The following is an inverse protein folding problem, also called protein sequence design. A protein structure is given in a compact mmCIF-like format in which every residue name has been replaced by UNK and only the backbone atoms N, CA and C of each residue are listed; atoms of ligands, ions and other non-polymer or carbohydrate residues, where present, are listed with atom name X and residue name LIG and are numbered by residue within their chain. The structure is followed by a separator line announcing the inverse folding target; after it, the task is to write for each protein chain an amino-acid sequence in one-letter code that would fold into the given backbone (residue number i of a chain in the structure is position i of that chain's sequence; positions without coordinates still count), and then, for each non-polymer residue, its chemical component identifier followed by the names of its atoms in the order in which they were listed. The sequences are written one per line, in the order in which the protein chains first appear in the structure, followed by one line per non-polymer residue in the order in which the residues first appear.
data_IF_899253249348
#
_entry.id   IF_899253249348
#
_cell.length_a   1.000
_cell.length_b   1.000
_cell.length_c   1.000
_cell.angle_alpha   90.00
_cell.angle_beta   90.00
_cell.angle_gamma   90.00
#
_symmetry.space_group_name_H-M   'P 1'
#
loop_
_entity.id
_entity.type
_entity.pdbx_description
1 polymer ?
#
# COMPACT_ATOMS: atom_id res chain seq x y z
N UNK A 1 33.70 -8.92 -8.69
CA UNK A 1 33.17 -8.12 -7.62
C UNK A 1 33.48 -8.60 -5.96
N UNK A 2 34.25 -7.35 -5.48
CA UNK A 2 34.76 -7.73 -3.94
C UNK A 2 33.72 -8.97 -3.43
N UNK A 3 34.40 -9.97 -2.38
CA UNK A 3 32.99 -10.82 -2.02
C UNK A 3 32.29 -9.71 -0.81
N UNK A 4 32.75 -8.77 -0.24
CA UNK A 4 31.44 -8.21 0.33
C UNK A 4 30.43 -7.71 -0.35
N UNK A 5 30.82 -7.17 -1.79
CA UNK A 5 29.35 -6.84 -2.32
C UNK A 5 28.92 -7.83 -2.85
N UNK A 6 29.24 -8.98 -3.14
CA UNK A 6 28.49 -10.20 -3.53
C UNK A 6 27.66 -10.65 -2.54
N UNK A 7 28.31 -10.94 -1.42
CA UNK A 7 27.43 -11.09 0.07
C UNK A 7 26.42 -9.98 0.36
N UNK A 8 26.02 -8.78 -0.10
CA UNK A 8 25.74 -8.23 0.62
C UNK A 8 24.30 -7.52 -0.34
N UNK A 9 24.69 -7.96 -1.65
CA UNK A 9 23.44 -8.39 -2.94
C UNK A 9 22.70 -9.49 -2.35
N UNK A 10 23.43 -10.75 -1.94
CA UNK A 10 22.56 -11.96 -2.03
C UNK A 10 21.40 -12.09 -0.88
N UNK A 11 22.45 -10.91 0.12
CA UNK A 11 21.85 -10.49 1.59
C UNK A 11 20.59 -9.83 1.27
N UNK A 12 20.32 -8.91 0.60
CA UNK A 12 19.39 -8.67 0.07
C UNK A 12 18.47 -8.87 -0.66
N UNK A 13 19.27 -9.82 -1.90
CA UNK A 13 18.17 -10.59 -2.60
C UNK A 13 17.39 -11.69 -1.81
N UNK A 14 17.92 -12.30 -0.91
CA UNK A 14 17.26 -13.17 0.44
C UNK A 14 15.83 -12.44 1.56
N UNK A 15 16.24 -11.07 1.57
CA UNK A 15 15.28 -10.57 2.38
C UNK A 15 14.22 -10.14 1.36
N UNK A 16 14.42 -9.36 0.07
CA UNK A 16 13.95 -9.12 -1.14
C UNK A 16 13.07 -10.16 -1.50
N UNK A 17 13.07 -11.16 -1.44
CA UNK A 17 12.13 -12.01 -2.21
C UNK A 17 11.63 -12.72 -0.81
N UNK A 18 12.22 -13.06 0.18
CA UNK A 18 11.16 -13.26 1.61
C UNK A 18 9.91 -12.19 1.73
N UNK A 19 10.43 -10.95 1.55
CA UNK A 19 9.30 -9.87 1.41
C UNK A 19 8.19 -9.80 0.84
N UNK A 20 8.72 -10.20 -0.68
CA UNK A 20 7.55 -10.52 -1.78
C UNK A 20 6.76 -11.88 -1.71
N UNK A 21 7.58 -12.46 -1.11
CA UNK A 21 6.69 -14.03 -0.56
C UNK A 21 5.66 -13.91 0.37
N UNK A 22 5.92 -13.17 1.07
CA UNK A 22 4.28 -12.74 2.15
C UNK A 22 3.09 -12.55 1.73
N UNK A 23 2.35 -13.25 2.03
CA UNK A 23 0.41 -13.23 1.45
C UNK A 23 0.02 -12.05 1.40
N UNK A 24 -0.82 -11.27 0.65
CA UNK A 24 -1.65 -9.97 0.93
C UNK A 24 -2.62 -10.84 1.68
N UNK A 25 -2.68 -9.55 2.69
CA UNK A 25 -3.71 -9.95 3.99
C UNK A 25 -5.70 -9.88 2.96
N UNK A 26 -6.31 -10.23 4.02
CA UNK A 26 -7.60 -9.97 3.70
C UNK A 26 -7.78 -8.32 3.96
N UNK A 27 -9.02 -8.13 3.17
CA UNK A 27 -9.92 -6.89 3.22
C UNK A 27 -9.34 -6.53 4.88
N UNK A 28 -9.37 -5.22 5.54
CA UNK A 28 -9.04 -5.42 7.15
C UNK A 28 -10.45 -4.82 7.72
N UNK A 29 -10.50 -5.43 8.81
CA UNK A 29 -11.89 -5.32 9.65
C UNK A 29 -12.24 -3.85 9.86
N UNK A 30 -13.83 -3.83 9.91
CA UNK A 30 -14.02 -2.49 10.13
C UNK A 30 -13.97 -1.93 11.19
N UNK A 31 -14.08 -0.85 11.78
CA UNK A 31 -13.47 -0.47 13.38
C UNK A 31 -14.62 -0.46 14.00
N UNK A 32 -14.64 -0.63 15.39
CA UNK A 32 -16.01 -0.69 16.42
C UNK A 32 -17.19 0.25 16.01
N UNK A 33 -16.88 1.48 15.85
CA UNK A 33 -17.21 2.65 15.31
C UNK A 33 -17.57 2.81 14.27
N UNK A 34 -17.38 1.97 13.29
CA UNK A 34 -17.94 2.03 11.40
C UNK A 34 -18.95 1.04 11.73
N UNK A 35 -20.29 1.26 11.01
CA UNK A 35 -21.21 0.76 10.44
C UNK A 35 -21.09 0.37 8.99
N UNK A 36 -21.24 -1.21 8.33
CA UNK A 36 -21.02 -1.27 6.93
C UNK A 36 -22.12 -0.42 6.34
N UNK A 37 -22.04 0.19 4.97
CA UNK A 37 -23.00 0.48 4.02
C UNK A 37 -23.41 -0.53 3.24
N UNK A 38 -24.55 -0.53 3.05
CA UNK A 38 -24.95 -1.12 2.27
C UNK A 38 -25.73 -0.78 0.73
N UNK A 39 -25.54 0.24 0.84
CA UNK A 39 -25.89 1.24 -0.65
C UNK A 39 -25.04 0.22 -2.08
N UNK A 40 -26.48 0.36 -2.97
CA UNK A 40 -25.21 -0.16 -4.29
C UNK A 40 -24.20 -0.20 -4.62
N UNK A 41 -23.85 1.46 -4.34
CA UNK A 41 -22.69 1.52 -5.36
C UNK A 41 -21.22 1.11 -4.25
N UNK A 42 -21.33 0.83 -2.88
CA UNK A 42 -20.70 0.61 -1.56
C UNK A 42 -20.17 -1.20 -1.93
N UNK A 43 -21.25 -1.60 -2.94
CA UNK A 43 -21.30 -3.47 -2.72
C UNK A 43 -20.86 -4.01 -4.29
N UNK A 44 -20.41 -3.10 -5.00
CA UNK A 44 -20.68 -3.31 -6.69
C UNK A 44 -19.16 -4.29 -7.11
N UNK A 45 -18.62 -4.21 -5.85
CA UNK A 45 -17.06 -4.79 -6.40
C UNK A 45 -16.74 -4.73 -4.93
N UNK A 46 -16.05 -6.46 -5.06
CA UNK A 46 -15.90 -7.21 -3.91
C UNK A 46 -14.29 -6.64 -3.26
N UNK A 47 -13.26 -5.91 -3.98
CA UNK A 47 -12.12 -5.34 -3.26
C UNK A 47 -12.61 -3.69 -3.04
N UNK A 48 -14.16 -3.02 -2.42
CA UNK A 48 -14.61 -2.08 -2.28
C UNK A 48 -15.56 -2.39 -1.20
N UNK A 49 -15.23 -1.42 -0.41
CA UNK A 49 -16.42 -1.11 1.04
C UNK A 49 -16.66 0.08 1.03
N UNK A 50 -18.05 0.26 1.48
CA UNK A 50 -18.53 1.81 2.00
C UNK A 50 -18.62 1.56 3.46
N UNK A 51 -18.11 2.26 4.71
CA UNK A 51 -18.68 2.26 6.05
C UNK A 51 -19.12 4.04 6.30
N UNK A 52 -19.67 3.99 7.55
CA UNK A 52 -20.19 5.16 8.20
C UNK A 52 -19.68 5.15 9.73
N UNK A 53 -18.89 6.27 9.99
CA UNK A 53 -17.78 6.10 11.00
C UNK A 53 -18.33 8.00 11.87
N UNK A 54 -18.01 7.52 13.21
CA UNK A 54 -18.01 8.45 14.09
C UNK A 54 -16.80 9.40 14.44
N UNK A 55 -15.65 8.11 13.77
CA UNK A 55 -14.06 9.14 14.49
C UNK A 55 -14.08 9.63 13.30
N UNK A 56 -12.83 10.92 13.08
CA UNK A 56 -12.04 11.48 12.24
C UNK A 56 -10.89 11.10 11.93
N UNK A 57 -10.79 11.68 10.60
CA UNK A 57 -9.28 11.28 9.27
C UNK A 57 -8.34 10.71 9.95
N UNK A 58 -7.76 11.20 11.13
CA UNK A 58 -6.45 10.60 11.02
C UNK A 58 -6.48 9.66 12.45
N UNK A 59 -7.69 9.47 13.58
CA UNK A 59 -7.74 8.12 13.96
C UNK A 59 -8.25 6.93 13.14
N UNK A 60 -9.12 6.97 11.84
CA UNK A 60 -9.33 6.19 10.88
C UNK A 60 -7.94 6.14 10.18
N UNK A 61 -7.53 6.64 9.66
CA UNK A 61 -6.62 6.53 8.95
C UNK A 61 -5.49 5.27 9.21
N UNK A 62 -5.41 5.90 11.09
CA UNK A 62 -4.07 5.09 11.45
C UNK A 62 -4.51 3.91 12.06
N UNK A 63 -6.05 4.02 12.11
CA UNK A 63 -6.53 2.10 12.38
C UNK A 63 -6.30 1.31 11.29
N UNK A 64 -6.67 1.91 10.28
CA UNK A 64 -6.78 0.77 9.09
C UNK A 64 -4.55 0.96 8.39
N UNK A 65 -4.15 1.84 9.32
CA UNK A 65 -2.77 1.37 8.50
C UNK A 65 -2.05 0.71 10.05
N UNK A 66 -2.44 0.47 10.84
CA UNK A 66 -2.35 -0.68 11.73
C UNK A 66 -2.50 -2.00 11.78
N UNK A 67 -3.75 -1.90 10.97
CA UNK A 67 -4.44 -3.08 10.89
C UNK A 67 -3.94 -3.93 9.23
N UNK A 68 -3.45 -3.03 9.02
CA UNK A 68 -2.55 -3.31 7.44
C UNK A 68 -1.20 -3.89 7.88
N UNK A 69 -0.61 -3.58 8.34
CA UNK A 69 0.65 -3.54 8.55
C UNK A 69 0.72 -4.60 9.53
N UNK A 70 0.01 -5.03 10.10
CA UNK A 70 0.40 -6.20 10.92
C UNK A 70 0.31 -7.74 9.92
N UNK A 71 0.88 -8.24 9.86
CA UNK A 71 1.37 -9.58 9.12
C UNK A 71 1.86 -10.57 9.79
N UNK A 72 1.20 -11.72 9.61
CA UNK A 72 1.93 -13.13 10.23
C UNK A 72 3.08 -13.88 9.47
N UNK A 73 4.30 -14.10 10.03
CA UNK A 73 5.19 -14.93 9.32
C UNK A 73 5.66 -15.54 10.68
N UNK A 74 5.30 -16.70 10.16
CA UNK A 74 5.77 -18.08 10.45
C UNK A 74 5.42 -18.03 11.79
N UNK A 75 4.29 -17.95 12.07
CA UNK A 75 3.45 -18.09 12.96
C UNK A 75 3.52 -16.82 14.06
N UNK A 76 4.68 -15.66 13.89
CA UNK A 76 4.59 -14.59 14.51
C UNK A 76 3.99 -12.95 13.73
N UNK A 77 3.33 -12.35 14.56
CA UNK A 77 2.88 -11.56 14.27
C UNK A 77 3.79 -9.96 14.74
N UNK A 78 4.16 -9.66 13.22
CA UNK A 78 5.65 -8.93 12.59
C UNK A 78 4.39 -7.10 12.28
N UNK A 79 4.55 -6.33 12.65
CA UNK A 79 4.52 -4.84 11.92
C UNK A 79 5.23 -4.83 10.53
N UNK A 80 4.85 -4.60 9.30
CA UNK A 80 5.42 -4.59 7.96
C UNK A 80 5.33 -2.94 7.87
N UNK A 81 6.51 -2.02 7.75
CA UNK A 81 6.42 -0.88 7.33
C UNK A 81 5.69 -0.33 6.36
N UNK A 82 4.46 0.36 6.60
CA UNK A 82 3.51 0.63 5.33
C UNK A 82 3.79 2.40 4.78
N UNK A 83 3.75 2.79 4.25
CA UNK A 83 3.88 4.23 3.15
C UNK A 83 2.41 4.72 3.75
N UNK A 84 2.06 5.86 4.28
CA UNK A 84 1.03 6.78 3.89
C UNK A 84 1.24 7.66 2.63
N UNK A 85 0.38 7.99 1.71
CA UNK A 85 0.72 8.75 0.70
C UNK A 85 -1.07 9.62 0.96
N UNK A 86 -0.56 10.96 0.40
CA UNK A 86 -1.92 12.08 0.04
C UNK A 86 -2.09 12.00 -1.23
N UNK A 87 -3.49 12.30 -1.65
CA UNK A 87 -4.06 12.35 -2.92
C UNK A 87 -4.52 13.44 -3.15
N UNK A 88 -5.14 14.28 -4.13
CA UNK A 88 -5.92 15.29 -3.76
C UNK A 88 -7.32 14.08 -4.32
N UNK A 89 -8.55 15.12 -3.52
CA UNK A 89 -9.57 14.63 -3.25
C UNK A 89 -10.60 14.08 -4.03
N UNK A 90 -10.52 15.27 -4.92
CA UNK A 90 -10.79 15.17 -7.30
C UNK A 90 -10.78 13.44 -7.73
N UNK A 91 -9.52 12.60 -7.28
CA UNK A 91 -8.88 11.66 -8.07
C UNK A 91 -9.62 10.44 -7.28
N UNK A 92 -10.52 10.36 -6.58
CA UNK A 92 -11.63 9.70 -5.95
C UNK A 92 -11.96 8.86 -6.63
N UNK A 93 -12.33 9.82 -7.74
CA UNK A 93 -13.71 9.51 -9.01
C UNK A 93 -12.70 9.15 -10.07
N UNK A 94 -11.42 8.66 -10.20
CA UNK A 94 -10.43 7.81 -10.76
C UNK A 94 -10.17 6.55 -9.82
N UNK A 95 -9.71 6.79 -9.18
CA UNK A 95 -9.14 5.58 -8.21
C UNK A 95 -10.29 4.46 -7.01
N UNK A 96 -11.26 5.43 -6.75
CA UNK A 96 -12.18 4.82 -5.87
C UNK A 96 -13.65 4.12 -6.66
N UNK A 97 -14.34 5.22 -7.36
CA UNK A 97 -15.46 5.36 -8.81
C UNK A 97 -15.64 6.30 -8.95
N UNK A 98 -16.50 6.56 -9.87
CA UNK A 98 -17.19 7.54 -10.62
C UNK A 98 -18.17 8.42 -9.87
N UNK A 99 -18.27 9.51 -9.88
CA UNK A 99 -18.72 10.06 -8.73
C UNK A 99 -18.75 10.05 -6.91
N UNK A 100 -17.86 9.37 -6.69
CA UNK A 100 -17.13 9.43 -4.85
C UNK A 100 -16.73 10.65 -4.99
N UNK A 101 -17.87 11.49 -4.31
CA UNK A 101 -17.87 12.82 -3.06
C UNK A 101 -16.45 12.20 -2.17
N UNK A 102 -15.96 13.27 -2.14
CA UNK A 102 -14.15 13.21 -1.02
C UNK A 102 -14.26 14.23 -0.54
N UNK A 103 -13.96 14.56 0.91
CA UNK A 103 -12.71 15.16 1.26
C UNK A 103 -11.36 15.24 1.40
N UNK A 104 -11.18 13.89 1.70
CA UNK A 104 -9.83 13.45 1.33
C UNK A 104 -9.48 11.87 0.69
N UNK A 105 -8.06 11.53 0.23
CA UNK A 105 -8.03 10.57 -0.27
C UNK A 105 -6.84 10.33 0.11
N UNK A 106 -6.17 8.96 0.74
CA UNK A 106 -5.50 8.75 1.10
C UNK A 106 -5.06 7.29 1.06
N UNK A 107 -3.99 6.52 0.77
CA UNK A 107 -3.62 5.24 0.01
C UNK A 107 -2.27 4.78 1.55
N UNK A 108 -2.70 3.71 1.67
CA UNK A 108 -1.61 3.07 2.92
C UNK A 108 -1.15 1.73 2.04
N UNK A 109 0.38 2.27 1.70
CA UNK A 109 1.21 1.11 0.39
C UNK A 109 2.35 0.15 0.72
N UNK A 110 2.28 -1.31 1.13
CA UNK A 110 3.43 -2.28 1.24
C UNK A 110 4.00 -1.72 0.01
N UNK A 111 4.95 -1.56 -0.55
CA UNK A 111 5.78 -1.11 -2.17
C UNK A 111 5.98 -2.90 -2.94
N UNK A 112 5.42 -2.89 -3.96
CA UNK A 112 5.12 -4.23 -4.67
C UNK A 112 4.29 -5.23 -4.14
N UNK A 113 3.74 -4.94 -2.85
CA UNK A 113 2.71 -6.18 -2.62
C UNK A 113 1.24 -5.93 -3.02
N UNK A 114 0.63 -5.01 -2.53
CA UNK A 114 -0.61 -4.25 -1.89
C UNK A 114 -1.02 -2.99 -1.01
N UNK A 115 -2.09 -2.70 -1.89
CA UNK A 115 -2.12 -1.08 -1.00
C UNK A 115 -3.92 -1.15 -0.28
N UNK A 116 -4.34 0.20 0.25
CA UNK A 116 -5.47 0.27 0.37
C UNK A 116 -5.51 1.97 -0.05
N UNK A 117 -6.87 1.74 -0.36
CA UNK A 117 -7.37 3.46 -0.45
C UNK A 117 -8.12 3.77 0.25
N UNK A 118 -8.48 5.04 0.94
CA UNK A 118 -8.96 5.56 2.52
C UNK A 118 -10.01 6.61 1.42
N UNK A 119 -10.73 6.54 1.22
CA UNK A 119 -11.51 7.68 0.33
C UNK A 119 -12.49 8.53 1.92
N UNK A 120 -12.36 9.23 2.17
CA UNK A 120 -13.73 10.11 3.08
C UNK A 120 -14.34 11.73 2.93
N UNK A 121 -15.60 11.23 3.34
CA UNK A 121 -15.97 12.05 3.19
C UNK A 121 -17.08 12.66 4.04
N UNK A 122 -16.23 14.00 4.36
CA UNK A 122 -16.96 14.77 5.83
C UNK A 122 -17.70 15.95 5.44
N UNK A 123 -19.17 15.70 6.10
CA UNK A 123 -20.11 16.83 5.57
C UNK A 123 -19.74 18.42 6.34
N UNK A 124 -19.79 19.79 5.31
CA UNK A 124 -18.82 20.39 6.11
C UNK A 124 -20.45 21.17 6.74
N UNK A 125 -21.56 20.90 5.64
CA UNK A 125 -22.65 21.71 6.26
C UNK A 125 -23.96 20.71 6.29
N UNK A 126 -24.66 20.84 7.43
CA UNK A 126 -26.01 20.63 7.90
C UNK A 126 -26.54 19.89 7.05
N UNK A 127 -27.03 20.74 5.71
CA UNK A 127 -27.70 19.80 4.82
C UNK A 127 -27.00 18.47 4.09
N UNK A 128 -25.89 18.20 4.33
CA UNK A 128 -24.57 16.98 3.52
C UNK A 128 -24.73 16.36 4.97
N UNK A 129 -25.30 16.61 6.57
CA UNK A 129 -25.60 15.72 7.60
C UNK A 129 -25.36 14.05 7.18
N UNK A 130 -24.83 12.99 7.99
CA UNK A 130 -24.91 11.97 7.52
C UNK A 130 -25.94 11.06 8.49
N UNK A 131 -27.14 10.61 8.34
CA UNK A 131 -27.46 9.91 9.61
C UNK A 131 -28.63 8.71 9.07
N UNK A 132 -28.23 7.49 9.72
CA UNK A 132 -28.22 6.34 9.56
C UNK A 132 -28.99 5.77 10.52
N UNK A 133 -30.39 4.85 10.78
CA UNK A 133 -30.53 4.54 11.29
C UNK A 133 -30.96 5.06 13.00
N UNK A 134 -30.82 6.54 12.79
CA UNK A 134 -31.05 7.77 14.03
C UNK A 134 -29.26 8.10 14.55
N UNK A 135 -28.51 7.34 13.93
CA UNK A 135 -27.15 7.68 14.11
C UNK A 135 -26.47 8.66 13.63
N UNK A 136 -26.18 9.51 13.99
CA UNK A 136 -25.12 10.52 13.39
C UNK A 136 -23.78 10.74 12.87
N UNK A 137 -23.32 10.13 12.22
CA UNK A 137 -21.82 9.83 11.36
C UNK A 137 -21.23 10.94 11.09
N UNK A 138 -20.26 10.68 11.48
CA UNK A 138 -18.84 12.18 11.06
C UNK A 138 -18.63 12.08 10.27
N UNK A 139 -18.75 11.27 9.19
CA UNK A 139 -17.78 10.52 8.29
C UNK A 139 -18.45 9.43 7.22
N UNK A 140 -18.92 9.17 6.11
CA UNK A 140 -18.75 8.46 5.09
C UNK A 140 -17.63 7.78 4.73
N UNK A 141 -16.61 6.80 4.92
CA UNK A 141 -15.94 6.08 3.81
C UNK A 141 -16.11 5.44 3.14
N UNK A 142 -14.76 5.23 1.70
CA UNK A 142 -15.02 3.92 1.10
C UNK A 142 -13.40 3.53 0.83
N UNK A 143 -13.60 2.51 1.31
CA UNK A 143 -12.14 1.47 1.21
C UNK A 143 -12.57 0.63 0.12
N UNK A 144 -11.18 1.13 -1.02
CA UNK A 144 -10.93 -0.21 -1.80
C UNK A 144 -9.52 -0.55 -1.75
N UNK A 145 -9.16 -1.58 -1.71
CA UNK A 145 -8.09 -2.81 -1.68
C UNK A 145 -7.27 -3.18 -3.17
N UNK A 146 -6.08 -2.97 -3.34
CA UNK A 146 -5.35 -3.63 -4.22
C UNK A 146 -4.45 -4.52 -4.04
N UNK A 147 -4.61 -5.90 -4.89
CA UNK A 147 -3.76 -7.03 -4.10
C UNK A 147 -2.85 -7.40 -5.36
N UNK A 148 -1.52 -7.47 -5.27
CA UNK A 148 -0.85 -8.24 -6.79
C UNK A 148 -0.68 -9.62 -6.37
N UNK A 149 -0.61 -10.30 -7.52
CA UNK A 149 -0.58 -11.56 -7.92
C UNK A 149 1.02 -11.74 -7.30
N UNK A 150 1.35 -12.88 -6.30
CA UNK A 150 2.38 -13.22 -5.70
C UNK A 150 3.54 -14.16 -6.60
N UNK A 151 3.00 -14.78 -7.68
CA UNK A 151 3.66 -15.32 -8.86
C UNK A 151 4.05 -13.75 -9.59
N UNK A 152 3.24 -12.97 -10.29
CA UNK A 152 3.66 -11.76 -10.96
C UNK A 152 4.53 -10.99 -9.88
N UNK A 153 4.03 -11.06 -8.89
CA UNK A 153 5.20 -10.23 -7.98
C UNK A 153 7.03 -10.59 -7.66
N UNK A 154 6.67 -12.22 -7.49
CA UNK A 154 8.01 -12.66 -7.24
C UNK A 154 8.99 -12.58 -9.28
N UNK A 155 8.01 -13.25 -9.67
CA UNK A 155 8.50 -12.72 -11.68
C UNK A 155 9.05 -11.41 -11.65
N UNK A 156 8.40 -10.02 -11.34
CA UNK A 156 9.29 -8.87 -11.42
C UNK A 156 9.85 -8.82 -10.52
N UNK A 157 10.05 -9.22 -8.72
CA UNK A 157 11.57 -8.84 -7.99
C UNK A 157 12.44 -9.47 -8.52
N UNK A 158 12.34 -10.86 -9.20
CA UNK A 158 13.57 -11.69 -10.18
C UNK A 158 14.09 -10.97 -11.31
N UNK A 159 13.06 -9.75 -11.86
CA UNK A 159 13.88 -9.25 -12.67
C UNK A 159 14.32 -7.91 -12.75
N UNK A 160 14.21 -7.49 -11.48
CA UNK A 160 14.46 -6.01 -10.74
C UNK A 160 16.04 -6.51 -9.65
N UNK A 161 15.79 -8.09 -9.47
CA UNK A 161 17.36 -8.49 -8.97
C UNK A 161 18.49 -8.74 -10.01
N UNK A 162 17.66 -8.99 -11.31
CA UNK A 162 18.62 -9.66 -12.41
C UNK A 162 19.41 -7.45 -12.92
N UNK A 163 18.47 -6.92 -12.84
CA UNK A 163 18.49 -5.67 -13.20
C UNK A 163 20.08 -4.93 -12.69
N UNK A 164 19.42 -5.27 -10.88
CA UNK A 164 20.38 -4.74 -10.33
C UNK A 164 22.09 -5.47 -10.20
N UNK A 165 22.08 -6.76 -10.57
CA UNK A 165 23.24 -7.48 -10.77
C UNK A 165 23.89 -7.19 -12.13
N UNK A 166 23.04 -6.97 -12.94
CA UNK A 166 23.54 -6.55 -14.44
C UNK A 166 24.14 -5.49 -14.49
N UNK A 167 23.66 -4.35 -13.80
CA UNK A 167 24.29 -2.83 -13.26
C UNK A 167 25.28 -2.80 -12.71
N UNK A 168 24.88 -3.60 -11.81
CA UNK A 168 26.76 -3.87 -10.55
C UNK A 168 27.46 -4.69 -11.44
N UNK A 169 27.51 -5.27 -12.38
CA UNK A 169 28.31 -6.19 -12.82
C UNK A 169 29.00 -4.96 -14.16
N UNK A 170 28.34 -3.85 -14.78
CA UNK A 170 29.31 -3.11 -15.68
C UNK A 170 29.54 -2.43 -15.28
N UNK A 171 29.47 -1.70 -14.09
CA UNK A 171 29.67 -0.25 -13.23
C UNK A 171 30.88 -0.62 -12.74
N UNK A 172 31.28 -1.81 -12.51
CA UNK A 172 32.80 -2.72 -12.63
C UNK A 172 33.74 -3.30 -13.70
N UNK A 173 33.08 -2.93 -14.53
CA UNK A 173 33.92 -2.90 -15.82
C UNK A 173 33.90 -1.57 -16.34
N UNK A 174 33.56 -0.87 -15.95
CA UNK A 174 33.84 0.76 -16.59
C UNK A 174 34.69 1.30 -15.04
N UNK A 175 34.76 1.13 -13.90
CA UNK A 175 35.62 1.32 -13.07
C UNK A 175 37.28 0.63 -13.27
N UNK A 176 37.34 -0.13 -13.92
CA UNK A 176 38.00 -1.08 -14.37
C UNK A 176 38.91 -0.51 -15.59
N UNK A 177 38.05 -0.04 -16.35
CA UNK A 177 38.94 0.70 -17.49
C UNK A 177 38.90 1.83 -17.35
N UNK A 178 38.75 3.09 -16.11
CA UNK A 178 38.92 3.85 -15.54
C UNK A 178 40.48 4.26 -15.30
N UNK A 179 40.80 2.63 -14.16
CA UNK A 179 42.08 2.51 -13.14
C UNK A 179 42.96 2.07 -14.26
N UNK A 180 42.94 1.59 -15.27
CA UNK A 180 43.72 1.11 -16.08
C UNK A 180 44.13 2.75 -17.12
N UNK A 181 43.36 2.99 -17.38
CA UNK A 181 43.84 4.50 -18.13
C UNK A 181 44.39 5.53 -17.15
N UNK A 182 44.33 5.62 -15.59
CA UNK A 182 44.67 6.37 -14.55
C UNK A 182 46.12 5.67 -14.45
N UNK A 183 46.57 4.48 -14.38
CA UNK A 183 47.96 3.62 -13.74
C UNK A 183 48.49 3.27 -14.76
N UNK A 184 48.27 3.73 -16.18
CA UNK A 184 49.22 3.21 -17.70
C UNK A 184 49.66 4.55 -18.58
N UNK A 185 49.34 5.62 -17.54
CA UNK A 185 49.93 7.29 -17.60
C UNK A 185 50.94 7.06 -16.54
#
# INVERSE_FOLDING_TARGET
MRIIIKLLYLLFAVFFLVYLSIPNRLFPQESQYSKRSTEPADVEDENRRGFYNTEDRETVVNYYRDKFGKVNIFGYGINLPSLRLNYPPEESQTIIRDQTRSTYLEEIVHPLRQSIYISGFEPRYDKDRIVVDGTEYKQKLIIKMISSNILIRLFVGCLILLSIYVNLRMWREVLMGYKKILYEK
#
